data_IF_991554043663
#
_entry.id   IF_991554043663
#
_cell.length_a   1.000
_cell.length_b   1.000
_cell.length_c   1.000
_cell.angle_alpha   90.00
_cell.angle_beta   90.00
_cell.angle_gamma   90.00
#
_symmetry.space_group_name_H-M   'P 1'
#
loop_
_entity.id
_entity.type
_entity.pdbx_description
1 polymer ?
#
# COMPACT_ATOMS: atom_id res chain seq x y z
N UNK A 1 -6.01 -18.81 -11.28
CA UNK A 1 -4.94 -19.94 -11.22
C UNK A 1 -6.10 -20.94 -11.90
N UNK A 2 -7.47 -21.21 -11.40
CA UNK A 2 -8.08 -22.03 -12.64
C UNK A 2 -8.39 -22.21 -13.41
N UNK A 3 -8.75 -20.85 -14.18
CA UNK A 3 -9.37 -20.23 -15.20
C UNK A 3 -7.82 -20.85 -16.38
N UNK A 4 -6.23 -19.83 -15.63
CA UNK A 4 -5.53 -20.48 -16.51
C UNK A 4 -4.80 -22.16 -16.57
N UNK A 5 -4.97 -22.77 -15.45
CA UNK A 5 -5.08 -24.09 -15.89
C UNK A 5 -5.68 -24.94 -17.02
N UNK A 6 -7.35 -24.38 -16.90
CA UNK A 6 -8.10 -24.56 -18.01
C UNK A 6 -7.81 -24.24 -19.34
N UNK A 7 -7.33 -23.12 -19.36
CA UNK A 7 -7.23 -22.52 -21.07
C UNK A 7 -6.09 -22.51 -21.34
N UNK A 8 -4.97 -22.43 -20.68
CA UNK A 8 -3.34 -22.69 -21.22
C UNK A 8 -3.31 -20.76 -21.76
N UNK A 9 -4.45 -19.59 -21.55
CA UNK A 9 -4.64 -18.66 -22.02
C UNK A 9 -4.39 -17.43 -21.31
N UNK A 10 -3.03 -16.90 -21.10
CA UNK A 10 -3.06 -15.70 -20.14
C UNK A 10 -4.31 -14.54 -20.32
N UNK A 11 -4.74 -14.38 -21.59
CA UNK A 11 -5.52 -13.23 -21.74
C UNK A 11 -6.80 -13.58 -21.66
N UNK A 12 -7.15 -14.80 -22.02
CA UNK A 12 -8.77 -15.31 -21.39
C UNK A 12 -8.65 -15.32 -19.83
N UNK A 13 -7.61 -15.74 -19.51
CA UNK A 13 -7.83 -15.96 -17.59
C UNK A 13 -7.91 -14.51 -17.15
N UNK A 14 -7.21 -13.62 -17.93
CA UNK A 14 -6.86 -11.96 -17.07
C UNK A 14 -8.38 -11.34 -17.48
N UNK A 15 -9.36 -11.58 -18.41
CA UNK A 15 -11.08 -11.60 -19.14
C UNK A 15 -11.85 -12.29 -17.94
N UNK A 16 -11.33 -13.31 -17.58
CA UNK A 16 -12.42 -13.85 -16.82
C UNK A 16 -12.12 -13.51 -15.10
N UNK A 17 -11.14 -13.13 -15.18
CA UNK A 17 -11.32 -12.15 -13.85
C UNK A 17 -11.55 -10.83 -13.79
N UNK A 18 -11.24 -10.02 -15.05
CA UNK A 18 -12.40 -8.90 -14.86
C UNK A 18 -13.93 -8.93 -15.19
N UNK A 19 -14.13 -10.24 -15.37
CA UNK A 19 -15.58 -10.39 -15.72
C UNK A 19 -15.91 -10.69 -14.54
N UNK A 20 -15.39 -11.81 -13.53
CA UNK A 20 -15.64 -11.78 -12.29
C UNK A 20 -16.08 -10.87 -11.29
N UNK A 21 -14.95 -9.76 -11.11
CA UNK A 21 -15.14 -8.72 -10.86
C UNK A 21 -16.04 -8.08 -11.20
N UNK A 22 -16.17 -7.47 -12.47
CA UNK A 22 -17.75 -6.87 -12.88
C UNK A 22 -19.19 -7.57 -12.15
N UNK A 23 -19.22 -8.69 -12.24
CA UNK A 23 -20.13 -9.58 -12.05
C UNK A 23 -20.81 -9.49 -10.68
N UNK A 24 -19.61 -9.42 -9.54
CA UNK A 24 -19.41 -9.16 -8.27
C UNK A 24 -19.97 -7.62 -7.99
N UNK A 25 -19.32 -6.91 -8.68
CA UNK A 25 -20.06 -5.24 -8.54
C UNK A 25 -21.41 -5.39 -8.99
N UNK A 26 -21.50 -5.63 -9.69
CA UNK A 26 -23.06 -5.28 -10.38
C UNK A 26 -24.14 -6.20 -9.08
N UNK A 27 -23.79 -7.84 -8.98
CA UNK A 27 -24.65 -8.16 -7.73
C UNK A 27 -24.80 -8.02 -6.38
N UNK A 28 -23.59 -7.54 -5.80
CA UNK A 28 -23.61 -6.50 -4.79
C UNK A 28 -23.49 -5.11 -4.22
N UNK A 29 -22.87 -4.86 -5.12
CA UNK A 29 -22.76 -2.98 -5.04
C UNK A 29 -24.17 -2.53 -5.66
N UNK A 30 -25.20 -2.91 -6.99
CA UNK A 30 -26.20 -2.76 -7.19
C UNK A 30 -27.56 -2.79 -5.72
N UNK A 31 -27.25 -4.29 -5.98
CA UNK A 31 -27.98 -4.79 -4.82
C UNK A 31 -28.33 -3.93 -3.42
N UNK A 32 -26.99 -3.45 -2.87
CA UNK A 32 -26.85 -3.10 -1.67
C UNK A 32 -27.40 -1.29 -1.69
N UNK A 33 -27.09 -0.75 -2.99
CA UNK A 33 -27.67 0.32 -3.19
C UNK A 33 -28.92 0.76 -3.77
N UNK A 34 -29.41 -0.60 -3.87
CA UNK A 34 -31.19 -0.49 -4.09
C UNK A 34 -32.27 -0.82 -2.69
N UNK A 35 -31.65 -1.05 -1.80
CA UNK A 35 -31.73 -1.37 -0.30
C UNK A 35 -32.01 0.77 0.15
N UNK A 36 -31.07 1.37 -0.14
CA UNK A 36 -30.89 2.72 0.48
C UNK A 36 -32.16 3.20 0.13
N UNK A 37 -32.68 4.00 0.78
CA UNK A 37 -34.21 4.29 0.69
C UNK A 37 -34.51 5.82 0.04
N UNK A 38 -32.87 6.48 -0.35
CA UNK A 38 -32.60 7.77 -0.22
C UNK A 38 -31.55 8.49 -2.22
N UNK A 39 -31.64 6.88 -2.54
CA UNK A 39 -30.57 7.15 -4.14
C UNK A 39 -31.47 7.70 -4.96
N UNK A 40 -31.07 8.72 -5.14
CA UNK A 40 -31.74 9.83 -6.18
C UNK A 40 -30.76 9.32 -7.40
N UNK A 41 -31.31 8.55 -8.36
CA UNK A 41 -30.69 8.00 -10.11
C UNK A 41 -30.32 8.92 -10.72
N UNK A 42 -30.56 10.12 -10.26
CA UNK A 42 -30.56 11.55 -11.48
C UNK A 42 -29.04 11.40 -11.74
N UNK A 43 -28.23 10.88 -12.92
CA UNK A 43 -26.93 11.46 -12.83
C UNK A 43 -26.89 12.69 -14.05
N UNK A 44 -26.76 13.56 -12.61
CA UNK A 44 -26.09 14.77 -13.74
C UNK A 44 -25.06 14.88 -13.99
N UNK A 45 -24.73 14.97 -15.52
CA UNK A 45 -23.62 15.01 -16.16
C UNK A 45 -22.66 16.01 -15.79
N UNK A 46 -22.68 17.37 -15.10
CA UNK A 46 -22.32 17.81 -14.20
C UNK A 46 -21.53 17.88 -13.20
N UNK A 47 -22.07 17.14 -12.16
CA UNK A 47 -21.77 16.83 -10.54
C UNK A 47 -21.05 16.00 -11.04
N UNK A 48 -20.47 14.49 -12.00
CA UNK A 48 -19.69 13.65 -12.60
C UNK A 48 -18.92 14.29 -12.92
N UNK A 49 -18.32 15.24 -14.06
CA UNK A 49 -17.58 16.21 -14.41
C UNK A 49 -16.83 16.89 -12.85
N UNK A 50 -17.50 17.46 -11.70
CA UNK A 50 -17.24 18.07 -10.94
C UNK A 50 -16.50 17.35 -9.59
N UNK A 51 -16.73 16.16 -9.79
CA UNK A 51 -15.99 15.14 -8.31
C UNK A 51 -15.07 14.76 -9.17
N UNK A 52 -15.48 14.38 -10.50
CA UNK A 52 -14.01 13.68 -11.26
C UNK A 52 -12.44 15.48 -11.12
N UNK A 53 -12.89 16.59 -11.42
CA UNK A 53 -12.01 16.93 -11.38
C UNK A 53 -11.89 17.24 -9.76
N UNK A 54 -12.45 17.47 -8.98
CA UNK A 54 -12.38 17.04 -7.72
C UNK A 54 -11.05 16.48 -6.95
N UNK A 55 -11.30 14.88 -7.44
CA UNK A 55 -10.59 13.59 -7.51
C UNK A 55 -9.39 13.19 -8.09
N UNK A 56 -9.29 14.10 -9.25
CA UNK A 56 -8.58 13.44 -10.29
C UNK A 56 -6.79 13.78 -9.46
N UNK A 57 -6.31 14.76 -8.47
CA UNK A 57 -5.48 14.54 -8.27
C UNK A 57 -5.26 13.52 -7.31
N UNK A 58 -6.19 12.97 -6.10
CA UNK A 58 -6.32 11.79 -5.88
C UNK A 58 -5.71 10.58 -6.49
N UNK A 59 -6.49 10.59 -7.29
CA UNK A 59 -6.19 9.15 -8.62
C UNK A 59 -4.97 9.24 -8.98
N UNK A 60 -4.66 10.34 -9.41
CA UNK A 60 -2.93 10.58 -9.88
C UNK A 60 -2.16 10.19 -8.45
N UNK A 61 -2.42 10.44 -7.39
CA UNK A 61 -1.62 10.03 -6.69
C UNK A 61 -1.34 8.38 -6.27
N UNK A 62 -2.73 7.79 -6.31
CA UNK A 62 -2.44 6.31 -6.44
C UNK A 62 -1.95 5.77 -7.14
N UNK A 63 -2.04 6.22 -8.48
CA UNK A 63 -0.97 5.70 -9.65
C UNK A 63 0.51 6.08 -9.26
N UNK A 64 0.81 7.02 -8.59
CA UNK A 64 2.29 7.25 -7.88
C UNK A 64 2.38 6.56 -6.79
N UNK A 65 1.55 5.82 -5.47
CA UNK A 65 1.69 4.93 -4.94
C UNK A 65 2.08 4.03 -5.67
N UNK A 66 1.19 3.09 -6.25
CA UNK A 66 1.46 1.91 -7.06
C UNK A 66 2.74 2.27 -7.64
N UNK A 67 3.19 2.58 -8.42
CA UNK A 67 4.62 3.04 -9.02
C UNK A 67 5.73 2.66 -7.64
N UNK A 68 5.52 3.53 -7.11
CA UNK A 68 7.02 3.59 -5.86
C UNK A 68 6.85 2.48 -5.10
N UNK A 69 5.90 1.75 -4.86
CA UNK A 69 5.52 0.38 -4.53
C UNK A 69 6.09 -0.75 -4.88
N UNK A 70 5.95 -0.32 -6.43
CA UNK A 70 6.36 -1.98 -7.22
C UNK A 70 7.42 -1.46 -8.34
N UNK A 71 8.20 0.06 -7.93
CA UNK A 71 9.80 0.47 -8.45
C UNK A 71 10.66 -0.51 -8.29
N UNK A 72 11.02 -1.29 -6.92
CA UNK A 72 11.86 -2.34 -7.03
C UNK A 72 11.81 -3.63 -7.93
N UNK A 73 10.78 -4.30 -8.33
CA UNK A 73 10.23 -5.21 -9.05
C UNK A 73 10.73 -4.68 -10.35
N UNK A 74 10.03 -3.53 -10.71
CA UNK A 74 10.38 -2.96 -12.33
C UNK A 74 11.72 -2.87 -12.84
N UNK A 75 12.95 -2.24 -11.48
CA UNK A 75 14.02 -2.07 -11.61
C UNK A 75 14.92 -4.01 -11.72
N UNK A 76 14.38 -5.14 -11.06
CA UNK A 76 14.86 -6.41 -11.05
C UNK A 76 14.07 -6.70 -12.83
N UNK A 77 13.32 -6.70 -13.01
CA UNK A 77 12.42 -6.91 -14.43
C UNK A 77 13.45 -6.51 -15.44
N UNK A 78 13.78 -4.73 -14.81
CA UNK A 78 14.36 -4.33 -16.49
C UNK A 78 16.04 -5.15 -16.39
N UNK A 79 16.50 -5.01 -15.40
CA UNK A 79 18.38 -4.98 -15.04
C UNK A 79 18.60 -6.68 -14.74
N UNK A 80 18.24 -7.70 -14.02
CA UNK A 80 18.37 -8.94 -13.59
C UNK A 80 18.04 -10.12 -14.29
N UNK A 81 16.37 -9.66 -14.92
CA UNK A 81 15.80 -10.91 -15.95
C UNK A 81 14.54 -11.69 -15.15
N UNK A 82 13.98 -12.47 -16.00
CA UNK A 82 12.66 -13.13 -15.25
C UNK A 82 12.97 -13.65 -14.02
N UNK A 83 14.03 -14.73 -14.09
CA UNK A 83 14.36 -15.51 -13.01
C UNK A 83 14.64 -14.88 -11.56
N UNK A 84 15.16 -13.78 -11.84
CA UNK A 84 15.79 -13.04 -10.33
C UNK A 84 14.12 -12.16 -9.82
N UNK A 85 13.15 -11.69 -10.64
CA UNK A 85 11.96 -11.47 -10.73
C UNK A 85 10.99 -12.32 -10.09
N UNK A 86 11.53 -13.45 -10.63
CA UNK A 86 10.48 -15.11 -9.45
C UNK A 86 10.91 -15.03 -8.34
N UNK A 87 12.14 -14.95 -8.09
CA UNK A 87 12.62 -15.07 -6.77
C UNK A 87 12.41 -13.73 -5.65
N UNK A 88 12.51 -12.82 -6.46
CA UNK A 88 11.83 -11.43 -5.63
C UNK A 88 10.07 -11.71 -5.41
N UNK A 89 9.67 -11.84 -6.55
CA UNK A 89 8.39 -12.21 -5.96
C UNK A 89 7.86 -12.78 -4.99
N UNK A 90 8.24 -13.78 -5.15
CA UNK A 90 8.20 -15.25 -4.03
C UNK A 90 8.41 -14.33 -2.53
N UNK A 91 9.59 -13.23 -2.47
CA UNK A 91 9.82 -13.06 -0.84
C UNK A 91 9.10 -11.55 -0.57
N UNK A 92 8.56 -11.17 -1.61
CA UNK A 92 7.82 -9.88 -1.50
C UNK A 92 6.45 -10.03 -1.59
N UNK A 93 5.73 -11.52 -1.60
CA UNK A 93 4.63 -11.89 -1.34
C UNK A 93 4.23 -10.89 0.35
N UNK A 94 4.79 -11.66 1.47
CA UNK A 94 4.27 -11.25 2.88
C UNK A 94 4.02 -9.84 2.96
N UNK A 95 4.30 -9.30 1.91
CA UNK A 95 4.09 -7.34 1.81
C UNK A 95 2.96 -7.39 2.08
N UNK A 96 1.90 -8.10 1.36
CA UNK A 96 0.40 -8.08 0.55
C UNK A 96 0.04 -8.17 1.70
N UNK A 97 0.11 -9.44 2.48
CA UNK A 97 -0.43 -10.22 3.76
C UNK A 97 -0.75 -9.15 4.77
N UNK A 98 0.87 -8.45 4.91
CA UNK A 98 0.83 -7.27 5.98
C UNK A 98 -0.04 -5.83 5.42
N UNK A 99 0.02 -5.31 4.48
CA UNK A 99 -1.45 -4.74 3.60
C UNK A 99 -2.45 -5.20 4.36
N UNK A 100 -3.16 -5.64 3.61
CA UNK A 100 -3.94 -6.12 3.74
C UNK A 100 -4.66 -6.35 5.81
N UNK A 101 -3.27 -7.26 6.21
CA UNK A 101 -3.33 -7.30 8.16
C UNK A 101 -3.87 -5.56 8.38
N UNK A 102 -2.88 -4.80 7.97
CA UNK A 102 -3.27 -3.73 8.29
C UNK A 102 -4.32 -2.57 7.59
N UNK A 103 -5.36 -2.87 6.89
CA UNK A 103 -6.26 -2.55 6.01
C UNK A 103 -7.48 -2.63 7.17
N UNK A 104 -7.29 -4.19 7.86
CA UNK A 104 -8.36 -4.85 8.50
C UNK A 104 -8.06 -3.73 9.98
N UNK A 105 -6.65 -3.17 10.40
CA UNK A 105 -6.90 -2.76 11.43
C UNK A 105 -7.42 -0.95 11.34
N UNK A 106 -7.08 -0.69 10.44
CA UNK A 106 -6.93 0.95 9.95
C UNK A 106 -9.22 1.11 9.80
N UNK A 107 -9.40 0.35 8.69
CA UNK A 107 -10.60 0.65 8.02
C UNK A 107 -12.10 0.74 9.52
N UNK A 108 -12.04 -0.16 10.26
CA UNK A 108 -13.07 0.21 11.43
C UNK A 108 -12.91 1.42 12.10
N UNK A 109 -11.46 2.40 11.93
CA UNK A 109 -11.56 3.19 12.84
C UNK A 109 -11.90 4.38 12.10
N UNK A 110 -12.01 4.45 10.20
CA UNK A 110 -11.93 5.65 9.32
C UNK A 110 -13.23 6.59 9.98
N UNK A 111 -14.47 6.14 10.32
CA UNK A 111 -15.67 6.80 10.64
C UNK A 111 -15.63 7.26 11.64
N UNK A 112 -14.82 6.34 12.59
CA UNK A 112 -14.26 7.27 14.16
C UNK A 112 -13.65 8.48 13.71
N UNK A 113 -12.61 8.32 13.62
CA UNK A 113 -11.72 9.06 13.38
C UNK A 113 -11.60 10.33 12.18
N UNK A 114 -13.30 10.08 11.48
CA UNK A 114 -13.86 11.38 10.66
C UNK A 114 -14.53 12.07 11.02
N UNK A 115 -15.41 11.37 11.97
CA UNK A 115 -16.27 11.68 13.09
C UNK A 115 -15.77 13.28 14.43
N UNK A 116 -14.56 12.68 14.90
CA UNK A 116 -13.55 13.31 15.72
C UNK A 116 -13.01 14.66 15.02
N UNK A 117 -13.03 14.39 13.52
CA UNK A 117 -11.68 15.66 13.01
C UNK A 117 -13.18 16.28 12.67
N UNK A 118 -14.36 16.00 12.01
CA UNK A 118 -15.35 16.91 12.03
C UNK A 118 -16.18 18.06 13.25
N UNK A 119 -16.35 17.01 14.36
CA UNK A 119 -16.61 17.16 15.86
C UNK A 119 -15.76 18.22 16.50
N UNK A 120 -14.20 18.37 15.80
CA UNK A 120 -13.00 19.54 16.37
C UNK A 120 -12.46 18.48 18.15
N UNK A 121 -12.72 17.67 17.80
CA UNK A 121 -12.42 16.67 18.83
C UNK A 121 -11.03 16.42 19.07
N UNK A 122 -9.74 17.15 18.33
CA UNK A 122 -8.21 16.59 18.01
C UNK A 122 -7.75 16.27 19.16
N UNK A 123 -7.98 16.00 19.88
CA UNK A 123 -7.21 15.06 21.24
C UNK A 123 -7.56 13.97 21.06
N UNK A 124 -8.76 13.39 20.55
CA UNK A 124 -9.41 11.94 20.81
C UNK A 124 -9.08 11.66 19.38
N UNK A 125 -8.87 12.66 18.22
CA UNK A 125 -8.31 12.24 16.70
C UNK A 125 -6.97 11.66 17.20
N UNK A 126 -5.79 12.29 17.48
CA UNK A 126 -4.22 12.17 18.16
C UNK A 126 -4.52 10.87 18.65
N UNK A 127 -5.12 11.01 20.07
CA UNK A 127 -4.98 9.60 20.49
C UNK A 127 -5.62 8.45 19.98
N UNK A 128 -6.36 8.24 19.20
CA UNK A 128 -6.62 7.16 18.01
C UNK A 128 -5.29 6.88 17.05
N UNK A 129 -5.64 7.88 16.63
CA UNK A 129 -4.25 7.64 15.58
C UNK A 129 -3.00 7.24 15.94
N UNK A 130 -2.63 7.87 16.99
CA UNK A 130 -1.45 6.97 17.85
C UNK A 130 -1.70 5.95 18.57
N UNK A 131 -2.66 4.78 18.88
CA UNK A 131 -3.17 4.26 19.24
C UNK A 131 -3.01 2.71 18.16
N UNK A 132 -3.53 3.26 17.08
CA UNK A 132 -3.93 2.26 15.77
C UNK A 132 -2.33 2.48 14.98
N UNK A 133 -1.37 3.79 15.13
CA UNK A 133 0.39 3.61 14.81
C UNK A 133 0.73 2.44 15.48
N UNK A 134 0.51 2.22 17.09
CA UNK A 134 1.14 1.75 18.03
C UNK A 134 0.53 -0.21 17.40
N UNK A 135 -0.71 -0.10 17.54
CA UNK A 135 -0.74 -1.74 17.13
C UNK A 135 -0.72 -2.11 15.62
N UNK A 136 -0.28 -1.37 14.42
CA UNK A 136 0.36 -1.59 13.28
C UNK A 136 1.74 -1.69 13.59
N UNK A 137 2.94 -1.26 14.19
CA UNK A 137 3.97 -1.39 14.38
C UNK A 137 4.31 -2.28 15.65
N UNK A 138 3.38 -2.47 16.33
CA UNK A 138 3.17 -4.35 17.12
C UNK A 138 3.73 -5.29 15.88
N UNK A 139 2.32 -5.36 14.68
CA UNK A 139 2.04 -6.32 14.16
C UNK A 139 3.45 -6.05 13.20
N UNK A 140 4.34 -5.21 13.14
CA UNK A 140 5.39 -5.10 11.69
C UNK A 140 6.51 -5.78 12.94
N UNK A 141 6.99 -5.48 14.45
CA UNK A 141 7.71 -5.87 15.14
C UNK A 141 7.04 -7.64 15.49
N UNK A 142 6.09 -7.89 15.10
CA UNK A 142 6.06 -9.66 15.27
C UNK A 142 6.18 -9.97 14.25
N UNK A 143 5.86 -9.45 12.76
CA UNK A 143 6.19 -10.46 11.55
C UNK A 143 7.67 -9.98 10.99
N UNK A 144 8.39 -8.78 11.59
CA UNK A 144 10.01 -9.31 11.47
C UNK A 144 10.35 -9.98 12.59
N UNK A 145 10.28 -10.13 13.65
CA UNK A 145 10.81 -11.06 14.27
C UNK A 145 10.63 -12.18 14.50
N UNK A 146 9.36 -12.62 13.77
CA UNK A 146 9.01 -13.69 12.81
C UNK A 146 9.26 -14.29 11.70
N UNK A 147 10.06 -13.38 11.02
CA UNK A 147 10.63 -13.30 9.28
C UNK A 147 12.16 -13.87 10.15
N UNK A 148 13.07 -13.06 11.18
CA UNK A 148 14.22 -13.25 11.59
C UNK A 148 14.34 -14.58 12.08
N UNK A 149 13.46 -15.55 13.05
CA UNK A 149 13.37 -16.40 13.72
C UNK A 149 12.76 -17.71 12.61
N UNK A 150 11.77 -17.45 11.99
CA UNK A 150 11.11 -18.96 10.85
C UNK A 150 11.56 -18.29 9.55
N UNK A 151 12.07 -17.39 9.14
CA UNK A 151 12.67 -16.28 7.46
C UNK A 151 12.97 -17.60 6.49
N UNK A 152 13.88 -18.54 7.02
CA UNK A 152 14.89 -19.43 6.85
C UNK A 152 14.23 -20.52 6.34
N UNK A 153 13.58 -21.10 7.68
CA UNK A 153 12.78 -22.40 7.41
C UNK A 153 11.63 -22.12 6.52
N UNK A 154 10.71 -21.01 6.48
CA UNK A 154 9.78 -20.75 5.80
C UNK A 154 10.31 -20.63 4.08
N UNK A 155 11.56 -19.98 3.78
CA UNK A 155 11.90 -19.76 2.63
C UNK A 155 12.19 -21.43 1.90
N UNK A 156 13.19 -22.34 3.41
CA UNK A 156 13.40 -23.55 2.39
C UNK A 156 12.17 -24.53 2.07
N UNK A 157 10.83 -24.26 2.73
CA UNK A 157 9.81 -24.19 2.89
C UNK A 157 9.31 -24.71 1.14
N UNK A 158 9.44 -22.98 1.15
CA UNK A 158 8.77 -23.12 -0.54
C UNK A 158 9.48 -23.02 -1.19
N UNK A 159 10.92 -23.06 -1.00
CA UNK A 159 11.79 -24.13 -2.07
C UNK A 159 11.79 -25.31 -2.63
N UNK A 160 11.36 -26.33 -1.26
CA UNK A 160 10.54 -27.34 -1.53
C UNK A 160 9.28 -27.62 -2.80
N UNK A 161 8.36 -26.69 -2.31
CA UNK A 161 6.94 -26.79 -2.85
C UNK A 161 7.41 -25.96 -4.84
N UNK A 162 8.49 -25.42 -4.56
CA UNK A 162 8.59 -24.58 -6.12
C UNK A 162 9.11 -25.63 -6.47
N UNK A 163 10.08 -26.92 -5.88
CA UNK A 163 10.69 -27.17 -7.03
C UNK A 163 12.40 -27.18 -7.30
N UNK A 164 12.98 -27.82 -7.94
CA UNK A 164 14.39 -27.61 -8.12
C UNK A 164 14.76 -26.33 -8.60
N UNK A 165 13.73 -25.63 -9.41
CA UNK A 165 14.14 -24.22 -9.72
C UNK A 165 15.31 -23.73 -8.86
N UNK A 166 14.36 -23.21 -7.94
CA UNK A 166 14.51 -22.61 -6.43
C UNK A 166 15.94 -22.84 -5.36
N UNK A 167 16.13 -23.99 -5.62
CA UNK A 167 16.67 -24.73 -4.63
C UNK A 167 18.20 -23.96 -4.30
N UNK A 168 18.17 -23.66 -2.90
CA UNK A 168 19.44 -23.07 -2.63
C UNK A 168 19.20 -21.07 -2.66
N UNK A 169 18.81 -20.87 -3.47
CA UNK A 169 18.69 -19.06 -4.12
C UNK A 169 17.47 -18.89 -3.17
N UNK A 170 16.76 -19.33 -2.82
CA UNK A 170 15.82 -18.24 -1.75
C UNK A 170 15.54 -18.38 -0.51
N UNK A 171 16.66 -19.52 0.21
CA UNK A 171 17.19 -19.51 1.59
C UNK A 171 18.40 -18.19 1.58
N UNK A 172 19.02 -18.15 0.54
CA UNK A 172 20.04 -16.90 0.36
C UNK A 172 19.56 -15.74 0.84
N UNK A 173 18.28 -15.75 0.03
CA UNK A 173 17.63 -14.16 0.21
C UNK A 173 16.97 -13.89 1.45
N UNK A 174 17.59 -14.46 2.74
CA UNK A 174 16.66 -14.37 3.90
C UNK A 174 16.93 -12.85 4.22
N UNK A 175 17.73 -12.45 4.16
CA UNK A 175 18.31 -10.78 4.66
C UNK A 175 17.40 -9.49 3.72
N UNK A 176 17.06 -9.93 2.60
CA UNK A 176 16.36 -9.15 1.35
C UNK A 176 14.90 -9.51 1.75
N UNK A 177 14.52 -10.45 2.39
CA UNK A 177 13.24 -10.82 2.70
C UNK A 177 13.05 -10.32 4.20
N UNK A 178 13.88 -10.09 5.00
CA UNK A 178 13.97 -9.16 6.41
C UNK A 178 13.46 -7.64 5.75
N UNK A 179 14.33 -6.92 5.19
CA UNK A 179 14.26 -5.55 4.92
C UNK A 179 12.84 -5.46 3.87
N UNK A 180 11.91 -6.39 3.20
CA UNK A 180 10.96 -6.26 2.58
C UNK A 180 9.91 -6.08 3.44
N UNK A 181 9.74 -7.51 4.51
CA UNK A 181 9.10 -7.15 5.57
C UNK A 181 9.07 -6.26 6.74
N UNK A 182 10.26 -5.61 6.99
CA UNK A 182 10.14 -4.42 7.54
C UNK A 182 9.45 -3.17 6.77
N UNK A 183 9.97 -3.22 5.16
CA UNK A 183 9.62 -2.22 4.33
C UNK A 183 7.84 -2.35 4.23
N UNK A 184 7.56 -2.72 4.03
CA UNK A 184 5.97 -3.48 4.64
C UNK A 184 5.27 -3.13 5.61
N UNK A 185 6.28 -2.76 6.84
CA UNK A 185 5.44 -2.48 8.00
C UNK A 185 5.30 -0.74 8.04
N UNK A 186 6.63 -0.39 6.79
CA UNK A 186 6.30 1.26 7.41
C UNK A 186 5.57 1.70 5.92
N UNK A 187 5.15 0.44 5.26
CA UNK A 187 3.98 1.04 4.28
C UNK A 187 2.70 1.06 4.90
N UNK A 188 2.60 -0.38 5.90
CA UNK A 188 1.09 -0.12 7.12
C UNK A 188 0.89 1.30 8.01
N UNK A 189 2.37 1.80 8.28
CA UNK A 189 2.31 2.71 8.80
C UNK A 189 1.88 3.96 7.84
N UNK A 190 2.22 4.44 6.73
CA UNK A 190 1.43 5.05 5.64
C UNK A 190 0.77 5.23 5.38
N UNK A 191 -0.04 3.71 4.98
CA UNK A 191 -1.35 3.92 4.41
C UNK A 191 -2.07 4.65 5.65
N UNK A 192 -2.05 4.20 6.98
CA UNK A 192 -2.69 4.84 8.16
C UNK A 192 -2.81 6.93 8.15
N UNK A 193 -1.64 7.32 7.90
CA UNK A 193 -1.50 8.98 7.62
C UNK A 193 -1.78 9.15 6.43
N UNK A 194 -1.72 8.61 5.42
CA UNK A 194 -2.61 8.67 4.26
C UNK A 194 -4.10 8.73 4.36
N UNK A 195 -4.66 7.77 4.95
CA UNK A 195 -5.95 8.05 5.04
C UNK A 195 -6.57 9.38 6.12
N UNK A 196 -5.81 9.68 7.59
CA UNK A 196 -5.57 10.77 8.11
C UNK A 196 -5.27 12.18 7.02
N UNK A 197 -4.58 11.96 5.87
CA UNK A 197 -4.21 13.35 5.43
C UNK A 197 -5.60 13.24 4.10
N UNK A 198 -6.21 12.67 3.75
CA UNK A 198 -7.26 12.01 3.25
C UNK A 198 -8.77 12.62 4.07
N UNK A 199 -9.08 12.67 5.37
CA UNK A 199 -9.46 13.19 6.35
C UNK A 199 -9.60 14.67 6.12
N UNK A 200 -8.45 14.93 6.61
CA UNK A 200 -7.66 16.21 6.06
C UNK A 200 -7.75 17.66 4.92
N UNK A 201 -8.55 16.50 4.49
CA UNK A 201 -8.67 17.25 2.66
C UNK A 201 -7.53 17.51 2.16
N UNK A 202 -6.44 17.55 2.57
CA UNK A 202 -4.92 17.92 2.32
C UNK A 202 -4.31 16.67 0.78
N UNK A 203 -5.45 17.10 -0.14
CA UNK A 203 -5.39 16.00 -1.43
C UNK A 203 -3.69 16.70 -2.04
N UNK A 204 -3.55 17.78 -2.02
CA UNK A 204 -2.28 18.29 -3.02
C UNK A 204 -1.13 18.37 -2.28
N UNK A 205 -1.04 17.90 -0.82
CA UNK A 205 0.14 17.47 0.04
C UNK A 205 0.60 15.91 -0.30
N UNK A 206 -0.56 15.01 -0.29
CA UNK A 206 -0.38 13.58 -0.81
C UNK A 206 0.21 13.48 -1.69
N UNK A 207 -0.07 14.14 -2.86
CA UNK A 207 -0.08 14.42 -4.49
C UNK A 207 1.49 15.15 -4.74
N UNK A 208 2.11 15.99 -4.28
CA UNK A 208 3.21 16.54 -3.81
C UNK A 208 4.32 15.68 -3.03
N UNK A 209 4.20 14.92 -2.10
CA UNK A 209 5.10 13.73 -1.65
C UNK A 209 4.98 12.99 -2.08
N UNK A 210 4.13 12.30 -3.40
CA UNK A 210 3.93 11.33 -4.04
C UNK A 210 4.97 11.43 -5.08
N UNK A 211 5.10 12.63 -5.76
CA UNK A 211 5.20 13.15 -7.01
C UNK A 211 7.05 13.14 -6.68
N UNK A 212 7.76 13.73 -5.40
CA UNK A 212 9.14 13.71 -4.65
C UNK A 212 9.34 12.70 -5.55
N UNK A 213 8.50 11.25 -4.29
CA UNK A 213 9.06 10.20 -4.39
C UNK A 213 9.04 9.12 -5.63
N UNK A 214 8.43 9.88 -6.37
CA UNK A 214 8.35 8.89 -7.81
C UNK A 214 9.76 9.40 -8.23
N UNK A 215 10.25 10.73 -8.44
CA UNK A 215 11.56 10.84 -9.40
C UNK A 215 12.39 9.95 -8.46
N UNK A 216 12.59 9.73 -7.07
CA UNK A 216 13.76 9.21 -6.27
C UNK A 216 13.10 7.75 -6.51
N UNK A 217 12.29 6.89 -6.07
CA UNK A 217 12.25 5.98 -6.77
C UNK A 217 12.84 5.32 -8.29
N UNK A 218 12.70 6.13 -9.23
CA UNK A 218 13.06 5.97 -10.67
C UNK A 218 14.55 6.22 -10.38
N UNK A 219 15.27 7.47 -9.61
CA UNK A 219 16.54 7.14 -9.60
C UNK A 219 17.73 5.96 -8.36
N UNK A 220 16.58 5.91 -7.38
CA UNK A 220 16.95 4.87 -7.04
C UNK A 220 17.08 3.18 -6.68
N UNK A 221 15.91 2.78 -7.20
CA UNK A 221 15.82 1.19 -7.36
C UNK A 221 16.46 0.54 -8.75
N UNK A 222 16.53 1.44 -10.06
CA UNK A 222 17.40 1.02 -10.67
C UNK A 222 19.31 0.79 -10.08
N UNK A 223 19.86 1.84 -9.59
CA UNK A 223 20.87 2.37 -9.22
C UNK A 223 21.47 1.60 -8.11
N UNK A 224 20.66 1.07 -7.25
CA UNK A 224 20.84 -0.11 -6.07
C UNK A 224 20.83 -1.27 -6.84
N UNK A 225 19.53 -1.54 -7.81
CA UNK A 225 19.24 -3.02 -8.43
C UNK A 225 20.57 -3.45 -9.05
N UNK A 226 21.04 -2.43 -9.91
CA UNK A 226 22.44 -2.52 -10.26
C UNK A 226 23.35 -3.29 -9.76
N UNK A 227 23.77 -2.61 -8.93
CA UNK A 227 25.00 -2.35 -7.61
C UNK A 227 24.83 -4.00 -6.96
N UNK A 228 24.00 -3.89 -6.59
CA UNK A 228 23.34 -4.80 -5.68
C UNK A 228 22.96 -6.00 -5.87
N UNK A 229 22.35 -6.23 -6.74
CA UNK A 229 21.48 -7.50 -6.97
C UNK A 229 20.14 -7.11 -6.51
N UNK A 230 19.61 -8.36 -6.18
CA UNK A 230 18.10 -8.34 -5.26
C UNK A 230 18.91 -8.10 -4.29
N UNK A 231 19.68 -8.10 -3.25
CA UNK A 231 19.48 -7.26 -2.65
C UNK A 231 19.39 -5.56 -2.68
N UNK A 232 19.95 -4.91 -3.31
CA UNK A 232 19.57 -3.79 -4.19
C UNK A 232 18.44 -3.57 -3.90
N UNK A 233 17.61 -3.78 -4.60
CA UNK A 233 16.44 -3.85 -4.78
C UNK A 233 15.56 -4.08 -3.44
N UNK A 234 15.58 -4.61 -2.27
CA UNK A 234 14.94 -4.78 -1.15
C UNK A 234 15.30 -3.71 -0.46
N UNK A 235 16.83 -3.30 -0.79
CA UNK A 235 17.71 -1.94 0.06
C UNK A 235 16.61 -0.85 -0.37
N UNK A 236 16.40 -0.45 -1.60
CA UNK A 236 16.06 0.67 -2.46
C UNK A 236 14.13 0.57 -1.86
N UNK A 237 13.79 -0.24 -1.68
CA UNK A 237 12.18 -0.74 -1.34
C UNK A 237 11.91 0.00 -0.19
N UNK A 238 12.69 -0.79 0.95
CA UNK A 238 13.44 0.03 2.65
C UNK A 238 13.19 1.09 2.60
N UNK A 239 14.20 1.91 1.66
CA UNK A 239 14.23 3.36 1.86
C UNK A 239 13.49 3.61 1.58
N UNK A 240 12.78 3.82 0.34
CA UNK A 240 11.26 4.12 0.03
C UNK A 240 10.38 4.06 0.74
N UNK A 241 10.28 3.42 1.30
CA UNK A 241 9.23 3.40 2.41
C UNK A 241 9.31 3.41 3.62
N UNK A 242 10.33 3.90 4.22
CA UNK A 242 10.91 4.58 5.68
C UNK A 242 10.95 6.02 5.15
N UNK A 243 11.19 6.46 3.72
CA UNK A 243 11.48 8.13 3.40
C UNK A 243 9.48 8.50 3.04
N UNK A 244 8.98 7.68 2.72
CA UNK A 244 7.49 7.33 2.12
C UNK A 244 6.68 7.92 3.67
N UNK A 245 6.79 7.23 4.53
CA UNK A 245 6.39 7.48 5.89
C UNK A 245 6.61 8.00 6.39
N UNK A 246 7.94 8.68 6.62
CA UNK A 246 8.37 10.15 7.63
C UNK A 246 8.37 11.25 6.63
N UNK A 247 7.57 11.40 5.34
CA UNK A 247 6.97 12.60 4.88
C UNK A 247 5.40 12.89 5.11
N UNK A 248 5.00 11.24 5.10
CA UNK A 248 3.40 11.40 5.12
C UNK A 248 3.10 11.47 6.98
N UNK A 249 3.82 10.89 7.81
CA UNK A 249 3.96 10.97 9.17
C UNK A 249 3.83 12.62 9.41
N UNK A 250 4.90 13.39 9.10
CA UNK A 250 5.67 14.65 8.85
C UNK A 250 4.61 15.52 8.56
N UNK A 251 3.96 15.59 7.48
CA UNK A 251 2.76 16.04 6.69
C UNK A 251 1.76 16.39 7.60
N UNK A 252 1.20 14.71 7.94
CA UNK A 252 0.17 15.16 8.78
C UNK A 252 0.02 15.47 10.37
N UNK A 253 0.88 15.19 10.94
CA UNK A 253 1.52 16.29 12.01
C UNK A 253 1.59 17.08 12.15
N UNK A 254 2.12 18.05 10.67
CA UNK A 254 2.03 19.77 10.54
C UNK A 254 0.79 20.26 10.45
N UNK A 255 0.06 19.01 9.58
CA UNK A 255 -1.71 19.97 9.41
C UNK A 255 -1.93 19.86 10.39
N UNK A 256 -1.99 19.07 10.90
CA UNK A 256 -3.15 18.53 12.15
C UNK A 256 -2.62 19.83 13.59
N UNK A 257 -1.42 20.09 13.83
CA UNK A 257 -1.06 21.20 14.67
C UNK A 257 -1.60 22.51 13.82
N UNK A 258 -1.31 22.59 12.76
CA UNK A 258 -1.90 23.97 12.29
C UNK A 258 -3.49 24.63 12.28
N UNK A 259 -4.04 23.62 12.09
CA UNK A 259 -5.81 23.20 12.12
C UNK A 259 -5.94 23.73 13.68
N UNK A 260 -5.33 23.15 14.56
CA UNK A 260 -5.62 23.44 16.08
C UNK A 260 -4.96 24.37 16.62
N UNK A 261 -3.69 25.53 15.91
CA UNK A 261 -3.73 26.85 15.96
C UNK A 261 -4.84 28.07 15.58
N UNK A 262 -5.47 27.33 14.45
CA UNK A 262 -6.51 28.36 13.72
C UNK A 262 -7.66 27.99 14.30
N UNK A 263 -8.05 26.96 14.46
CA UNK A 263 -9.21 26.59 15.50
C UNK A 263 -9.46 27.58 16.96
N UNK A 264 -8.16 27.76 17.81
CA UNK A 264 -7.51 28.36 18.74
C UNK A 264 -7.38 29.87 18.78
N UNK A 265 -7.35 30.51 17.48
CA UNK A 265 -7.01 31.63 17.72
C UNK A 265 -8.62 32.45 17.34
N UNK A 266 -9.50 31.77 16.73
CA UNK A 266 -11.09 31.74 16.48
C UNK A 266 -12.63 31.76 16.99
N UNK A 267 -11.64 31.12 18.05
CA UNK A 267 -12.90 30.82 19.64
C UNK A 267 -12.49 31.42 20.95
#
# INVERSE_FOLDING_TARGET
LGSLNATHNLVGSCLAAVLAQMAGVCLFDFSVIGHLPQVDWEVRSGRVGLLFKENVVLFLSVILDFYIFSAAKYAIDAHLGDAASGYFNVIFMPTSVINLAAGFVIRPFLTYLTDCWNEHRFSDFKKKLLTIMAVIGGLTVLAVGGTVVLGRPVLALLEWLLGKSYSGTLTALWPAFIMIVLGGGFYAVLNLYYYALVILRRQKLIFGIYAVLTVLAAILAPRLTVALGIFGAAFAYLILMIVMAAGFVGGAWIEIQQEIREVRHDG
#
